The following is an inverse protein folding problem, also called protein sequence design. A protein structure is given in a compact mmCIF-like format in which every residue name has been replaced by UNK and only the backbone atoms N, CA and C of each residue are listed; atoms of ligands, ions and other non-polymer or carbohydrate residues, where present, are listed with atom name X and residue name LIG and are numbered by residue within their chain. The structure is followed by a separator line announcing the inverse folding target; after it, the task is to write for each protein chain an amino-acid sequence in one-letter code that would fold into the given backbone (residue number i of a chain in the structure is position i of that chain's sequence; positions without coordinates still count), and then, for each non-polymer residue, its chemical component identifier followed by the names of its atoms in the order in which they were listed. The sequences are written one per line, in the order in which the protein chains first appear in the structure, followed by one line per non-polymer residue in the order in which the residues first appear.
data_IF_121959848327
#
_entry.id   IF_121959848327
#
_cell.length_a   1.000
_cell.length_b   1.000
_cell.length_c   1.000
_cell.angle_alpha   90.00
_cell.angle_beta   90.00
_cell.angle_gamma   90.00
#
_symmetry.space_group_name_H-M   'P 1'
#
loop_
_entity.id
_entity.type
_entity.pdbx_description
1 polymer ?
#
# COMPACT_ATOMS: atom_id res chain seq x y z
N UNK A 1 44.98 24.42 -24.23
CA UNK A 1 43.41 24.39 -25.11
C UNK A 1 43.55 22.38 -25.71
N UNK A 2 43.05 21.65 -24.93
CA UNK A 2 42.51 20.15 -25.02
C UNK A 2 41.23 19.82 -26.13
N UNK A 3 41.33 19.76 -27.20
CA UNK A 3 40.22 19.55 -27.74
C UNK A 3 39.80 17.82 -27.47
N UNK A 4 38.74 17.29 -26.38
CA UNK A 4 38.94 15.69 -26.24
C UNK A 4 37.11 15.92 -26.97
N UNK A 5 37.83 14.72 -28.44
CA UNK A 5 36.94 14.31 -29.65
C UNK A 5 36.29 12.96 -28.93
N UNK A 6 35.06 13.27 -28.68
CA UNK A 6 34.21 12.16 -28.32
C UNK A 6 34.07 11.24 -29.54
N UNK A 7 34.52 10.21 -29.65
CA UNK A 7 34.22 9.30 -30.39
C UNK A 7 32.42 8.68 -30.52
N UNK A 8 31.91 9.10 -31.48
CA UNK A 8 30.79 8.24 -31.64
C UNK A 8 30.97 6.85 -31.98
N UNK A 9 30.92 5.76 -32.19
CA UNK A 9 31.11 4.91 -32.20
C UNK A 9 29.71 4.95 -33.46
N UNK A 10 30.44 4.36 -34.62
CA UNK A 10 28.79 4.52 -35.30
C UNK A 10 28.07 2.76 -35.40
N UNK A 11 27.72 2.84 -34.14
CA UNK A 11 26.06 1.72 -34.20
C UNK A 11 25.34 1.73 -35.21
N UNK A 12 25.69 -0.03 -35.90
CA UNK A 12 24.72 0.17 -37.29
C UNK A 12 23.63 -0.19 -36.96
N UNK A 13 22.63 0.30 -37.31
CA UNK A 13 21.19 -0.04 -36.97
C UNK A 13 20.79 -1.13 -37.33
N UNK A 14 21.14 -2.11 -38.24
CA UNK A 14 21.32 -2.96 -39.09
C UNK A 14 21.48 -4.57 -37.33
N UNK A 15 22.32 -3.75 -37.14
CA UNK A 15 22.71 -4.58 -35.87
C UNK A 15 22.14 -3.89 -34.32
N UNK A 16 21.15 -3.55 -34.46
CA UNK A 16 20.52 -3.08 -33.24
C UNK A 16 19.66 -4.39 -32.98
N UNK A 17 19.34 -4.74 -32.05
CA UNK A 17 18.38 -5.77 -31.50
C UNK A 17 18.06 -5.09 -30.55
N UNK A 18 16.90 -4.21 -30.84
CA UNK A 18 15.67 -3.40 -30.48
C UNK A 18 14.92 -4.62 -29.70
N UNK A 19 15.28 -5.26 -28.44
CA UNK A 19 14.26 -6.14 -27.68
C UNK A 19 12.65 -5.41 -26.82
N UNK A 20 13.00 -4.07 -27.43
CA UNK A 20 11.56 -4.05 -26.97
C UNK A 20 10.98 -2.84 -27.88
N UNK A 21 9.71 -3.73 -28.63
CA UNK A 21 8.78 -3.34 -29.82
C UNK A 21 8.26 -1.90 -29.43
N UNK A 22 7.61 -0.63 -30.43
CA UNK A 22 7.37 0.09 -30.23
C UNK A 22 5.66 0.31 -29.10
N UNK A 23 4.89 -1.63 -29.50
CA UNK A 23 3.62 -1.79 -29.09
C UNK A 23 4.27 -2.93 -27.52
N UNK A 24 5.07 -3.41 -27.37
CA UNK A 24 5.23 -3.60 -26.03
C UNK A 24 5.15 -2.80 -24.80
N UNK A 25 4.21 -3.72 -24.46
CA UNK A 25 3.55 -3.09 -22.91
C UNK A 25 5.09 -3.00 -21.94
N UNK A 26 5.22 -1.99 -21.06
CA UNK A 26 6.12 -1.72 -20.47
C UNK A 26 6.05 -2.59 -19.20
N UNK A 27 7.31 -3.71 -19.09
CA UNK A 27 7.26 -4.98 -18.04
C UNK A 27 6.62 -4.36 -16.60
N UNK A 28 7.15 -3.10 -16.33
CA UNK A 28 6.51 -2.53 -15.05
C UNK A 28 5.32 -2.45 -14.89
N UNK A 29 3.98 -3.07 -15.76
CA UNK A 29 2.89 -2.99 -15.15
C UNK A 29 2.05 -4.60 -14.73
N UNK A 30 3.17 -5.19 -15.12
CA UNK A 30 2.88 -6.72 -14.51
C UNK A 30 4.03 -7.53 -13.42
N UNK A 31 4.46 -6.61 -13.42
CA UNK A 31 5.38 -6.65 -11.84
C UNK A 31 4.11 -6.02 -10.51
N UNK A 32 4.03 -6.89 -9.96
CA UNK A 32 2.87 -6.78 -9.41
C UNK A 32 3.92 -6.10 -7.77
N UNK A 33 3.59 -4.84 -7.25
CA UNK A 33 4.37 -4.25 -6.14
C UNK A 33 4.00 -4.90 -5.00
N UNK A 34 5.33 -6.04 -4.90
CA UNK A 34 5.44 -6.42 -3.73
C UNK A 34 5.50 -5.56 -2.42
N UNK A 35 4.49 -4.94 -1.91
CA UNK A 35 4.50 -4.22 -0.13
C UNK A 35 5.98 -4.66 0.71
N UNK A 36 7.04 -4.11 0.64
CA UNK A 36 8.66 -4.84 1.33
C UNK A 36 8.04 -3.52 2.63
N UNK A 37 6.72 -3.64 2.95
CA UNK A 37 6.78 -2.81 4.19
C UNK A 37 6.76 -4.04 5.32
N UNK A 38 6.98 -3.44 6.29
CA UNK A 38 7.11 -4.24 7.31
C UNK A 38 5.65 -3.88 8.08
N UNK A 39 4.45 -5.15 7.47
CA UNK A 39 3.18 -5.06 8.16
C UNK A 39 2.84 -5.37 9.14
N UNK A 40 2.38 -4.22 9.36
CA UNK A 40 1.75 -4.52 11.03
C UNK A 40 0.90 -5.48 10.98
N UNK A 41 0.92 -6.54 11.97
CA UNK A 41 0.13 -7.53 12.43
C UNK A 41 -1.20 -6.99 12.59
N UNK A 42 -2.15 -8.33 12.50
CA UNK A 42 -3.46 -7.92 13.50
C UNK A 42 -3.82 -7.76 14.72
N UNK A 43 -2.44 -7.70 15.64
CA UNK A 43 -2.56 -7.30 17.06
C UNK A 43 -2.28 -5.68 16.49
N UNK A 44 -1.54 -5.55 16.18
CA UNK A 44 -1.05 -3.84 15.87
C UNK A 44 -1.38 -3.10 15.64
N UNK A 45 -2.77 -3.68 14.34
CA UNK A 45 -4.14 -2.84 13.82
C UNK A 45 -4.86 -2.78 14.71
N UNK A 46 -5.25 -3.84 15.37
CA UNK A 46 -6.37 -4.04 16.38
C UNK A 46 -5.93 -3.03 17.31
N UNK A 47 -5.12 -2.47 17.82
CA UNK A 47 -4.57 -1.70 19.12
C UNK A 47 -4.88 -0.09 18.02
N UNK A 48 -4.17 0.19 17.34
CA UNK A 48 -4.19 1.57 16.82
C UNK A 48 -5.62 2.06 16.04
N UNK A 49 -6.87 1.16 15.59
CA UNK A 49 -8.16 1.50 15.65
C UNK A 49 -8.98 1.42 16.88
N UNK A 50 -8.67 0.83 17.90
CA UNK A 50 -9.06 1.06 19.35
C UNK A 50 -8.76 2.20 20.00
N UNK A 51 -7.11 2.40 19.83
CA UNK A 51 -6.90 4.21 20.12
C UNK A 51 -7.39 5.31 19.51
N UNK A 52 -7.35 4.94 18.09
CA UNK A 52 -8.45 6.29 16.93
C UNK A 52 -9.58 6.13 17.61
N UNK A 53 -10.51 5.08 17.81
CA UNK A 53 -11.53 5.10 18.63
C UNK A 53 -11.99 6.00 19.79
N UNK A 54 -10.78 5.86 20.34
CA UNK A 54 -11.14 6.40 22.03
C UNK A 54 -11.18 7.39 21.72
N UNK A 55 -9.85 8.09 21.20
CA UNK A 55 -9.62 9.28 21.01
C UNK A 55 -10.98 10.21 20.06
N UNK A 56 -11.74 9.51 19.25
CA UNK A 56 -13.05 10.22 18.87
C UNK A 56 -13.82 9.97 19.65
N UNK A 57 -14.21 9.35 20.38
CA UNK A 57 -14.69 9.15 21.69
C UNK A 57 -14.31 10.45 22.99
N UNK A 58 -13.25 10.47 22.95
CA UNK A 58 -12.78 12.13 24.36
C UNK A 58 -13.03 12.95 23.45
N UNK A 59 -13.07 12.96 22.01
CA UNK A 59 -13.39 14.57 21.63
C UNK A 59 -14.61 14.73 20.80
N UNK A 60 -15.58 13.73 21.15
CA UNK A 60 -16.93 13.85 20.58
C UNK A 60 -18.04 14.75 20.89
N UNK A 61 -18.84 15.18 20.39
CA UNK A 61 -19.86 15.95 20.76
C UNK A 61 -20.96 15.07 20.68
N UNK A 62 -22.25 15.25 21.62
CA UNK A 62 -23.60 14.82 22.08
C UNK A 62 -24.15 14.49 20.54
N UNK A 63 -24.27 15.24 19.87
CA UNK A 63 -24.38 14.58 18.24
C UNK A 63 -24.19 13.66 17.44
N UNK A 64 -22.64 13.43 18.21
CA UNK A 64 -21.62 12.53 17.60
C UNK A 64 -22.32 10.83 17.56
N UNK A 65 -22.72 10.99 18.92
CA UNK A 65 -23.09 9.95 19.98
C UNK A 65 -23.38 8.43 18.73
N UNK A 66 -24.78 8.69 18.07
CA UNK A 66 -25.05 7.83 17.45
C UNK A 66 -23.97 7.19 15.86
N UNK A 67 -23.25 8.21 15.38
CA UNK A 67 -21.57 7.59 14.86
C UNK A 67 -20.96 6.92 15.38
N UNK A 68 -20.79 6.76 16.63
CA UNK A 68 -19.93 6.42 17.48
C UNK A 68 -20.34 5.23 17.75
N UNK A 69 -21.36 5.03 17.98
CA UNK A 69 -22.51 3.67 18.32
C UNK A 69 -22.24 2.60 16.99
N UNK A 70 -22.86 3.36 16.34
CA UNK A 70 -22.10 2.48 14.91
C UNK A 70 -21.24 1.82 14.25
N UNK A 71 -20.38 3.13 14.44
CA UNK A 71 -18.47 2.60 14.39
C UNK A 71 -18.25 1.67 14.91
N UNK A 72 -18.26 1.98 16.36
CA UNK A 72 -17.65 0.66 17.21
C UNK A 72 -18.53 -0.78 17.20
N UNK A 73 -19.78 -0.92 16.97
CA UNK A 73 -20.73 -2.22 16.13
C UNK A 73 -20.19 -2.55 15.21
N UNK A 74 -19.43 -1.85 14.07
CA UNK A 74 -19.30 -2.14 12.49
C UNK A 74 -17.59 -2.91 12.97
N UNK A 75 -16.71 -2.02 13.74
CA UNK A 75 -15.61 -2.34 14.54
C UNK A 75 -15.51 -3.50 15.43
N UNK A 76 -16.55 -3.57 15.86
CA UNK A 76 -16.53 -5.35 16.39
C UNK A 76 -16.32 -6.32 15.36
N UNK A 77 -17.65 -6.35 14.44
CA UNK A 77 -17.32 -7.51 13.60
C UNK A 77 -15.42 -7.25 13.06
N UNK A 78 -14.85 -6.37 12.66
CA UNK A 78 -13.39 -6.24 12.57
C UNK A 78 -12.61 -7.29 13.34
N UNK A 79 -12.69 -6.60 14.41
CA UNK A 79 -11.90 -7.29 15.48
C UNK A 79 -11.68 -9.28 15.44
N UNK A 80 -13.16 -9.33 15.70
CA UNK A 80 -13.80 -10.78 15.33
C UNK A 80 -12.83 -11.34 14.07
N UNK A 81 -12.86 -10.70 13.29
CA UNK A 81 -12.04 -11.18 11.90
C UNK A 81 -10.81 -10.93 11.49
N UNK A 82 -10.12 -10.19 12.43
CA UNK A 82 -8.84 -10.24 13.26
C UNK A 82 -8.70 -11.23 13.77
N UNK A 83 -8.76 -10.99 15.04
CA UNK A 83 -8.12 -12.27 15.91
C UNK A 83 -8.74 -13.70 15.48
N UNK A 84 -9.99 -13.89 14.57
CA UNK A 84 -10.21 -15.56 13.88
C UNK A 84 -9.67 -15.38 12.86
N UNK A 85 -8.39 -14.67 12.44
CA UNK A 85 -7.54 -14.69 11.35
C UNK A 85 -8.45 -14.86 10.00
N UNK A 86 -9.22 -14.85 9.58
CA UNK A 86 -9.92 -14.48 8.41
C UNK A 86 -9.96 -13.65 7.49
N UNK A 87 -9.33 -12.65 7.87
CA UNK A 87 -8.61 -11.31 6.72
C UNK A 87 -7.95 -11.91 6.12
N UNK A 88 -7.72 -12.40 4.58
CA UNK A 88 -6.60 -12.23 3.74
C UNK A 88 -5.46 -11.46 3.82
N UNK A 89 -4.07 -12.09 3.67
CA UNK A 89 -2.93 -11.03 3.97
C UNK A 89 -2.78 -10.22 3.04
N UNK A 90 -3.73 -10.12 2.12
CA UNK A 90 -3.84 -8.96 0.87
C UNK A 90 -4.67 -8.00 1.78
N UNK A 91 -5.20 -8.38 2.41
CA UNK A 91 -6.53 -7.34 2.86
C UNK A 91 -5.61 -6.84 4.37
N UNK A 92 -5.10 -7.59 4.62
CA UNK A 92 -4.51 -7.26 6.55
C UNK A 92 -3.21 -6.11 5.86
N UNK A 93 -2.39 -6.52 4.80
CA UNK A 93 -0.98 -5.35 4.37
C UNK A 93 -1.84 -4.11 3.70
N UNK A 94 -2.99 -4.47 3.34
CA UNK A 94 -3.92 -3.28 3.22
C UNK A 94 -4.27 -1.98 4.34
N UNK A 95 -5.17 -2.80 5.51
CA UNK A 95 -5.04 -2.37 6.06
C UNK A 95 -4.38 -2.14 7.19
N UNK A 96 -3.30 -2.65 7.14
CA UNK A 96 -1.88 -1.86 7.96
C UNK A 96 -1.57 -1.16 7.19
N UNK A 97 -1.36 -0.59 6.04
CA UNK A 97 -1.31 0.49 5.40
C UNK A 97 -1.97 2.02 5.87
N UNK A 98 -3.39 1.56 6.17
CA UNK A 98 -4.24 2.80 6.77
C UNK A 98 -4.28 3.15 8.11
N UNK A 99 -3.45 2.50 8.77
CA UNK A 99 -3.20 2.60 10.38
C UNK A 99 -1.56 2.99 10.57
N UNK A 100 -1.01 3.43 9.68
CA UNK A 100 0.35 4.01 9.60
C UNK A 100 0.27 5.46 9.26
#
# INVERSE_FOLDING_TARGET
MVTTKIATEPTDFRTASITQHWNDPPQKIFHKVEDDHKQLDSSQICLIIQKALEICKDNAKNSDKKIILDTEKRLEILYEKLESKQLSESVLGRLGRLCE
#
